data_IF_493144067659
#
_entry.id   IF_493144067659
#
_cell.length_a   1.000
_cell.length_b   1.000
_cell.length_c   1.000
_cell.angle_alpha   90.00
_cell.angle_beta   90.00
_cell.angle_gamma   90.00
#
_symmetry.space_group_name_H-M   'P 1'
#
loop_
_entity.id
_entity.type
_entity.pdbx_description
1 polymer ?
#
# COMPACT_ATOMS: atom_id res chain seq x y z
N UNK A 1 13.54 14.25 22.16
CA UNK A 1 12.89 12.77 21.50
C UNK A 1 13.83 13.09 19.93
N UNK A 2 14.21 11.46 19.28
CA UNK A 2 14.93 11.59 18.13
C UNK A 2 13.54 12.37 16.76
N UNK A 3 14.02 13.57 16.29
CA UNK A 3 13.28 14.45 15.31
C UNK A 3 13.86 14.15 13.77
N UNK A 4 14.73 13.08 13.57
CA UNK A 4 15.50 12.62 12.15
C UNK A 4 14.50 11.48 11.37
N UNK A 5 14.73 11.97 10.12
CA UNK A 5 13.80 10.86 8.95
C UNK A 5 13.97 9.29 9.47
N UNK A 6 15.43 8.85 10.22
CA UNK A 6 15.10 7.46 10.41
C UNK A 6 14.51 7.09 11.49
N UNK A 7 14.87 8.00 12.70
CA UNK A 7 13.71 7.68 13.80
C UNK A 7 12.45 7.65 13.71
N UNK A 8 12.11 8.81 13.23
CA UNK A 8 10.26 8.84 12.78
C UNK A 8 9.97 7.75 12.48
N UNK A 9 10.77 7.28 10.91
CA UNK A 9 10.01 5.99 10.59
C UNK A 9 10.24 4.92 11.31
N UNK A 10 11.30 4.81 11.97
CA UNK A 10 10.95 3.26 12.76
C UNK A 10 10.49 3.42 14.09
N UNK A 11 9.91 4.37 14.34
CA UNK A 11 9.31 4.89 15.45
C UNK A 11 7.38 4.52 15.17
N UNK A 12 7.09 4.97 13.81
CA UNK A 12 5.70 4.69 13.17
C UNK A 12 5.37 3.49 12.46
N UNK A 13 6.37 2.53 11.80
CA UNK A 13 6.37 1.09 11.39
C UNK A 13 6.47 0.44 13.46
N UNK A 14 7.20 0.47 13.83
CA UNK A 14 7.16 -0.13 15.13
C UNK A 14 5.45 0.05 16.16
N UNK A 15 5.40 0.79 16.00
CA UNK A 15 4.21 1.41 16.34
C UNK A 15 2.85 0.93 15.88
N UNK A 16 2.95 1.14 13.96
CA UNK A 16 1.90 0.12 13.26
C UNK A 16 2.12 -1.50 13.87
N UNK A 17 3.14 -1.81 13.62
CA UNK A 17 3.47 -3.35 14.28
C UNK A 17 2.88 -3.57 15.12
N UNK A 18 2.08 -2.79 16.31
CA UNK A 18 2.20 -2.64 17.75
C UNK A 18 0.10 -2.89 17.94
N UNK A 19 -0.19 -2.39 16.69
CA UNK A 19 -1.40 -1.94 16.15
C UNK A 19 -2.13 -0.83 16.75
N UNK A 20 -0.76 0.46 17.36
CA UNK A 20 -0.86 1.49 17.88
C UNK A 20 -0.85 2.58 17.20
N UNK A 21 -2.13 2.57 15.97
CA UNK A 21 -2.10 2.76 15.16
C UNK A 21 -2.35 4.49 14.89
N UNK A 22 -2.84 5.11 15.62
CA UNK A 22 -3.07 7.09 16.40
C UNK A 22 -1.24 7.07 16.53
N UNK A 23 -0.50 6.38 17.37
CA UNK A 23 0.56 6.87 17.90
C UNK A 23 1.50 6.90 16.52
N UNK A 24 1.79 5.87 15.59
CA UNK A 24 2.00 5.70 14.30
C UNK A 24 1.95 6.82 13.35
N UNK A 25 0.53 7.19 13.53
CA UNK A 25 -0.01 8.81 12.25
C UNK A 25 0.59 9.67 13.36
N UNK A 26 0.66 10.16 14.63
CA UNK A 26 1.90 10.82 14.78
C UNK A 26 3.24 11.31 14.72
N UNK A 27 3.35 10.16 14.44
CA UNK A 27 5.15 9.94 13.90
C UNK A 27 4.91 10.06 12.66
N UNK A 28 4.29 9.56 11.78
CA UNK A 28 3.97 9.93 10.18
C UNK A 28 3.60 11.62 9.98
N UNK A 29 3.21 12.15 11.12
CA UNK A 29 2.40 13.59 10.51
C UNK A 29 3.94 14.38 10.38
N UNK A 30 4.87 14.13 11.75
CA UNK A 30 5.44 14.15 11.83
C UNK A 30 7.11 14.44 11.35
N UNK A 31 6.64 13.29 10.30
CA UNK A 31 7.83 12.71 9.50
C UNK A 31 7.74 13.94 8.09
N UNK A 32 6.15 13.90 7.52
CA UNK A 32 5.86 14.95 6.82
C UNK A 32 6.18 16.30 7.06
N UNK A 33 6.05 16.29 8.51
CA UNK A 33 6.62 17.69 8.34
C UNK A 33 8.02 18.63 8.43
N UNK A 34 8.94 17.63 8.15
CA UNK A 34 10.01 17.53 8.17
C UNK A 34 10.59 18.58 7.05
N UNK A 35 11.52 19.26 6.72
CA UNK A 35 11.78 20.25 6.09
C UNK A 35 12.04 19.90 4.71
N UNK A 36 12.74 18.76 4.79
CA UNK A 36 13.00 17.60 3.82
C UNK A 36 13.06 16.07 3.95
N UNK A 37 12.15 15.69 2.77
CA UNK A 37 11.88 14.26 3.19
C UNK A 37 12.71 13.28 2.09
N UNK A 38 13.75 12.58 2.42
CA UNK A 38 14.62 11.64 1.49
C UNK A 38 13.43 10.89 0.52
N UNK A 39 13.60 10.38 -0.84
CA UNK A 39 13.36 9.79 -1.28
C UNK A 39 13.02 8.66 -0.95
N UNK A 40 13.61 7.74 -0.24
CA UNK A 40 13.31 6.52 1.03
C UNK A 40 12.15 6.68 1.39
N UNK A 41 12.17 8.04 2.38
CA UNK A 41 11.64 8.45 3.50
C UNK A 41 9.83 9.03 2.80
N UNK A 42 9.58 9.58 2.24
CA UNK A 42 8.48 9.67 1.08
C UNK A 42 8.36 8.08 1.01
N UNK A 43 8.50 7.65 0.62
CA UNK A 43 8.01 5.86 0.11
C UNK A 43 7.77 5.46 1.34
N UNK A 44 8.18 5.19 2.03
CA UNK A 44 8.47 4.52 3.57
C UNK A 44 6.69 5.41 4.09
N UNK A 45 6.78 6.39 4.02
CA UNK A 45 5.95 7.03 4.67
C UNK A 45 4.43 7.04 3.66
N UNK A 46 4.56 6.98 2.50
CA UNK A 46 2.88 6.57 1.27
C UNK A 46 2.68 4.97 1.63
N UNK A 47 3.62 4.29 2.11
CA UNK A 47 3.40 2.85 2.14
C UNK A 47 2.81 2.83 3.51
N UNK A 48 3.14 3.62 4.67
CA UNK A 48 2.43 3.46 5.96
C UNK A 48 1.05 3.94 5.92
N UNK A 49 0.71 5.00 5.10
CA UNK A 49 -0.37 5.74 4.94
C UNK A 49 -1.32 4.91 4.18
N UNK A 50 -0.46 3.94 3.25
CA UNK A 50 -1.48 3.03 2.71
C UNK A 50 -2.51 1.92 3.58
N UNK A 51 -1.25 1.39 4.19
CA UNK A 51 -1.76 0.37 5.20
C UNK A 51 -2.47 0.78 6.33
N UNK A 52 -2.27 1.78 7.35
CA UNK A 52 -2.84 2.07 8.72
C UNK A 52 -4.00 1.84 8.22
N UNK A 53 -5.00 1.94 9.28
CA UNK A 53 -6.44 1.87 10.14
C UNK A 53 -6.77 3.48 9.83
N UNK A 54 -7.70 3.74 9.09
CA UNK A 54 -8.01 5.47 9.21
C UNK A 54 -7.54 6.14 7.42
N UNK A 55 -6.64 4.82 6.56
CA UNK A 55 -6.15 5.01 5.31
C UNK A 55 -6.22 6.56 4.78
N UNK A 56 -4.95 6.88 4.92
CA UNK A 56 -4.75 8.06 4.50
C UNK A 56 -4.08 8.28 2.70
N UNK A 57 -5.30 7.88 2.04
CA UNK A 57 -4.65 7.33 0.97
C UNK A 57 -4.46 8.29 0.07
N UNK A 58 -5.06 10.08 0.41
CA UNK A 58 -4.31 10.84 -0.75
C UNK A 58 -3.37 11.45 -0.83
N UNK A 59 -3.12 11.51 0.75
CA UNK A 59 -1.42 11.63 1.52
C UNK A 59 -0.66 10.72 0.90
N UNK A 60 -0.51 9.22 0.70
CA UNK A 60 0.11 8.81 -0.13
C UNK A 60 -0.02 8.85 -1.42
N UNK A 61 -0.97 9.24 -2.31
CA UNK A 61 -0.98 9.51 -3.49
C UNK A 61 -0.20 10.36 -3.78
N UNK A 62 0.03 11.55 -2.95
CA UNK A 62 0.63 13.08 -2.91
C UNK A 62 1.99 12.65 -3.18
N UNK A 63 2.44 12.22 -2.24
CA UNK A 63 3.73 11.77 -1.57
C UNK A 63 4.69 10.79 -3.02
N UNK A 64 3.72 10.01 -2.85
CA UNK A 64 3.91 8.64 -4.46
C UNK A 64 4.07 9.39 -5.73
N UNK A 65 3.47 10.26 -6.31
CA UNK A 65 3.16 11.06 -7.28
C UNK A 65 4.17 11.81 -7.64
N UNK A 66 4.88 12.49 -6.54
CA UNK A 66 5.98 13.75 -5.99
C UNK A 66 7.40 12.36 -6.71
N UNK A 67 7.41 11.19 -6.16
CA UNK A 67 8.27 10.27 -6.59
C UNK A 67 8.19 9.97 -7.76
N UNK A 68 6.99 9.63 -8.48
CA UNK A 68 7.39 9.31 -9.46
C UNK A 68 7.77 10.11 -10.79
N UNK A 69 7.32 11.84 -10.15
CA UNK A 69 7.55 12.74 -11.10
C UNK A 69 9.02 12.91 -10.90
N UNK A 70 10.00 12.55 -9.78
CA UNK A 70 11.01 13.03 -9.84
C UNK A 70 12.31 11.86 -10.00
N UNK A 71 11.85 10.24 -10.01
CA UNK A 71 12.57 9.30 -10.87
C UNK A 71 11.68 8.54 -11.68
N UNK A 72 10.81 8.59 -12.24
CA UNK A 72 9.54 8.16 -13.16
C UNK A 72 10.15 6.58 -13.24
N UNK A 73 10.31 5.89 -14.08
CA UNK A 73 10.24 4.41 -14.10
C UNK A 73 11.65 3.47 -13.98
N UNK A 74 12.60 4.55 -13.20
CA UNK A 74 13.54 4.11 -12.72
C UNK A 74 13.55 3.41 -11.81
N UNK A 75 12.85 3.63 -10.66
CA UNK A 75 12.40 2.73 -9.75
C UNK A 75 10.68 1.86 -10.06
N UNK A 76 10.74 0.67 -10.35
CA UNK A 76 9.23 0.36 -10.79
C UNK A 76 9.06 0.09 -9.82
N UNK A 77 9.20 0.10 -8.16
CA UNK A 77 8.93 -0.21 -7.33
C UNK A 77 8.02 0.87 -6.57
N UNK A 78 8.62 1.70 -6.62
CA UNK A 78 7.78 3.15 -6.45
C UNK A 78 6.62 3.68 -7.03
N UNK A 79 6.50 3.41 -8.64
CA UNK A 79 5.62 3.31 -9.90
C UNK A 79 4.60 2.36 -8.88
N UNK A 80 4.68 0.80 -8.43
CA UNK A 80 4.11 -0.02 -8.01
C UNK A 80 3.00 0.85 -6.95
N UNK A 81 4.07 1.03 -6.17
CA UNK A 81 2.97 1.36 -4.75
C UNK A 81 2.55 2.37 -5.24
N UNK A 82 2.85 3.78 -6.24
CA UNK A 82 2.09 4.79 -6.45
C UNK A 82 0.71 4.25 -6.59
N UNK A 83 0.73 3.13 -8.14
CA UNK A 83 -0.30 2.48 -8.82
C UNK A 83 -1.30 1.89 -7.52
N UNK A 84 -1.32 1.09 -6.20
CA UNK A 84 -1.11 1.02 -5.23
C UNK A 84 -2.47 2.04 -4.49
N UNK A 85 -1.50 2.82 -4.28
CA UNK A 85 -2.61 4.20 -3.69
C UNK A 85 -3.41 4.97 -5.19
N UNK A 86 -3.39 5.10 -6.17
CA UNK A 86 -4.57 5.41 -6.98
C UNK A 86 -5.55 4.27 -6.95
N UNK A 87 -5.11 2.99 -6.66
CA UNK A 87 -6.68 1.92 -7.00
C UNK A 87 -7.18 1.35 -5.52
N UNK A 88 -6.00 2.47 -4.38
CA UNK A 88 -6.84 2.60 -3.07
C UNK A 88 -7.97 3.73 -3.00
N UNK A 89 -7.22 4.38 -3.77
CA UNK A 89 -8.63 5.95 -3.90
C UNK A 89 -9.44 5.80 -5.14
N UNK A 90 -9.85 4.73 -5.43
CA UNK A 90 -10.59 4.51 -6.28
C UNK A 90 -10.55 4.64 -8.06
N UNK A 91 -9.09 5.21 -8.13
CA UNK A 91 -8.74 5.61 -9.66
C UNK A 91 -8.29 4.49 -10.64
N UNK A 92 -8.53 3.35 -10.62
CA UNK A 92 -7.99 2.19 -11.01
C UNK A 92 -7.61 2.64 -12.59
N UNK A 93 -8.41 3.27 -13.51
CA UNK A 93 -8.30 3.52 -14.94
C UNK A 93 -6.61 4.00 -14.72
N UNK A 94 -6.40 4.90 -14.04
CA UNK A 94 -4.84 5.60 -13.84
C UNK A 94 -4.19 4.51 -13.27
N UNK A 95 -4.42 3.61 -12.29
CA UNK A 95 -3.65 2.80 -11.65
C UNK A 95 -3.04 2.09 -13.05
N UNK A 96 -4.12 1.45 -13.69
CA UNK A 96 -3.70 0.23 -14.82
C UNK A 96 -3.17 1.26 -15.91
N UNK A 97 -3.27 2.65 -16.51
CA UNK A 97 -2.24 2.76 -17.31
C UNK A 97 -1.10 3.22 -16.72
N UNK A 98 -0.58 3.75 -15.26
CA UNK A 98 0.64 3.60 -14.96
C UNK A 98 1.42 2.38 -14.69
N UNK A 99 0.65 1.57 -14.42
CA UNK A 99 1.06 0.29 -14.42
C UNK A 99 1.30 -0.37 -16.21
N UNK A 100 0.53 -0.05 -17.23
CA UNK A 100 0.90 -0.17 -18.67
C UNK A 100 2.36 0.48 -18.79
N UNK A 101 2.08 1.48 -18.47
CA UNK A 101 3.65 2.86 -18.75
C UNK A 101 4.89 2.21 -17.99
N UNK A 102 4.78 1.69 -17.32
CA UNK A 102 5.85 1.23 -16.36
C UNK A 102 6.14 -0.59 -17.16
N UNK A 103 5.42 -1.25 -17.80
CA UNK A 103 5.70 -2.53 -18.57
C UNK A 103 6.49 -1.90 -20.15
N UNK A 104 5.71 -1.25 -20.60
CA UNK A 104 6.50 -0.61 -22.05
C UNK A 104 7.66 -0.13 -21.51
N UNK A 105 8.04 1.01 -20.72
CA UNK A 105 9.16 1.45 -20.23
C UNK A 105 10.19 0.39 -19.77
N UNK A 106 10.30 -0.41 -19.37
CA UNK A 106 11.07 -1.23 -18.32
C UNK A 106 11.13 -2.25 -19.36
N UNK A 107 10.06 -3.15 -20.32
CA UNK A 107 10.11 -3.91 -20.84
C UNK A 107 10.04 -5.42 -19.82
N UNK A 108 9.33 -5.20 -18.66
CA UNK A 108 8.58 -6.09 -17.61
C UNK A 108 7.74 -6.29 -17.69
N UNK A 109 6.87 -7.62 -18.05
CA UNK A 109 5.67 -7.30 -18.29
C UNK A 109 5.02 -7.43 -17.23
N UNK A 110 3.88 -6.41 -16.94
CA UNK A 110 2.41 -6.92 -15.56
C UNK A 110 2.39 -8.24 -15.66
N UNK A 111 3.02 -8.46 -14.46
CA UNK A 111 2.95 -10.04 -13.92
C UNK A 111 2.23 -10.22 -12.88
N UNK A 112 2.75 -11.23 -11.86
CA UNK A 112 2.57 -11.57 -10.82
C UNK A 112 2.75 -10.76 -9.51
N UNK A 113 3.63 -9.52 -9.77
CA UNK A 113 3.92 -8.46 -9.28
C UNK A 113 3.15 -7.43 -8.60
N UNK A 114 2.01 -7.47 -9.35
CA UNK A 114 1.12 -6.11 -9.38
C UNK A 114 0.00 -6.75 -9.29
N UNK A 115 -0.11 -7.95 -8.29
CA UNK A 115 -1.10 -8.89 -7.47
C UNK A 115 -1.99 -7.87 -6.53
N UNK A 116 -1.42 -7.11 -5.82
CA UNK A 116 -2.16 -6.66 -4.80
C UNK A 116 -3.06 -5.10 -5.21
N UNK A 117 -2.47 -4.84 -6.09
CA UNK A 117 -3.00 -3.80 -6.54
C UNK A 117 -4.24 -4.13 -7.54
N UNK A 118 -4.26 -5.59 -8.39
CA UNK A 118 -4.99 -5.98 -9.40
C UNK A 118 -6.74 -6.50 -8.22
N UNK A 119 -5.92 -7.20 -6.62
CA UNK A 119 -6.41 -7.72 -5.67
C UNK A 119 -7.18 -6.35 -5.38
N UNK A 120 -7.04 -4.91 -5.04
CA UNK A 120 -7.67 -4.07 -4.36
C UNK A 120 -9.07 -3.35 -5.62
N UNK A 121 -8.48 -3.93 -6.81
CA UNK A 121 -9.10 -3.46 -7.89
C UNK A 121 -10.68 -4.12 -8.14
N UNK A 122 -10.14 -5.25 -7.49
CA UNK A 122 -11.53 -6.77 -7.70
C UNK A 122 -11.96 -6.49 -6.56
N UNK A 123 -11.54 -6.35 -5.33
CA UNK A 123 -12.69 -6.01 -4.36
C UNK A 123 -13.15 -5.24 -4.12
N UNK A 124 -12.34 -3.93 -4.36
CA UNK A 124 -13.49 -2.47 -4.65
C UNK A 124 -14.34 -2.74 -5.89
N UNK A 125 -14.62 -3.32 -6.74
CA UNK A 125 -15.45 -3.79 -8.08
C UNK A 125 -16.43 -5.01 -7.38
N UNK A 126 -16.58 -5.10 -6.55
CA UNK A 126 -17.20 -6.60 -5.46
C UNK A 126 -17.21 -7.96 -6.20
N UNK A 127 -15.61 -8.10 -6.74
CA UNK A 127 -15.70 -9.28 -7.37
C UNK A 127 -14.93 -10.48 -6.42
N UNK A 128 -15.54 -10.39 -5.10
CA UNK A 128 -14.82 -10.67 -3.91
C UNK A 128 -13.83 -11.85 -4.15
N UNK A 129 -14.20 -12.83 -4.68
CA UNK A 129 -13.98 -14.23 -5.33
C UNK A 129 -12.00 -14.36 -5.66
N UNK A 130 -12.22 -13.13 -7.23
CA UNK A 130 -11.19 -12.70 -7.83
C UNK A 130 -9.89 -11.96 -7.10
N UNK A 131 -10.48 -11.18 -6.06
CA UNK A 131 -10.01 -10.26 -5.37
C UNK A 131 -8.50 -11.63 -4.23
N UNK A 132 -9.31 -12.21 -3.62
CA UNK A 132 -8.86 -13.21 -2.73
C UNK A 132 -7.96 -13.83 -3.56
N UNK A 133 -8.15 -14.47 -4.77
CA UNK A 133 -7.07 -15.54 -5.65
C UNK A 133 -5.65 -14.16 -5.94
N UNK A 134 -5.93 -13.30 -5.94
CA UNK A 134 -5.33 -12.14 -5.81
C UNK A 134 -4.19 -11.92 -4.97
N UNK A 135 -4.81 -11.97 -3.95
CA UNK A 135 -4.41 -11.78 -2.47
C UNK A 135 -3.62 -13.05 -1.76
N UNK A 136 -4.16 -14.26 -2.29
CA UNK A 136 -3.65 -15.51 -1.88
C UNK A 136 -2.34 -15.58 -2.66
N UNK A 137 -1.87 -14.95 -4.12
CA UNK A 137 -0.63 -15.35 -4.93
C UNK A 137 0.25 -14.07 -4.62
N UNK A 138 0.17 -12.95 -4.13
CA UNK A 138 0.94 -12.26 -3.10
C UNK A 138 2.47 -12.81 -2.60
N UNK A 139 3.36 -12.61 -3.20
CA UNK A 139 4.79 -12.81 -2.61
C UNK A 139 5.35 -11.62 -2.14
N UNK A 140 6.10 -12.14 -1.48
CA UNK A 140 6.83 -11.84 -0.17
C UNK A 140 7.88 -10.94 -1.11
N UNK A 141 8.15 -9.32 -1.00
CA UNK A 141 8.88 -8.21 -1.51
C UNK A 141 10.02 -8.57 -0.41
N UNK A 142 10.98 -7.74 -0.79
CA UNK A 142 12.60 -7.65 -0.04
C UNK A 142 12.27 -6.87 1.32
N UNK A 143 11.02 -6.17 1.23
CA UNK A 143 10.47 -5.41 2.46
C UNK A 143 10.09 -6.48 3.58
N UNK A 144 10.35 -6.42 4.78
CA UNK A 144 9.84 -6.90 5.92
C UNK A 144 9.14 -6.20 6.70
N UNK A 145 8.07 -7.51 7.28
CA UNK A 145 7.14 -6.75 8.35
C UNK A 145 6.02 -6.01 8.12
N UNK A 146 5.48 -5.60 8.87
CA UNK A 146 3.68 -4.94 8.20
C UNK A 146 3.67 -3.72 7.61
N UNK A 147 4.51 -3.39 6.77
CA UNK A 147 4.35 -2.70 5.50
C UNK A 147 4.84 -3.12 4.39
N UNK A 148 4.86 -4.54 4.08
CA UNK A 148 5.38 -5.05 3.32
C UNK A 148 3.97 -5.70 2.06
N UNK A 149 3.87 -5.78 1.01
CA UNK A 149 2.69 -5.88 -0.18
C UNK A 149 2.58 -7.14 0.58
N UNK A 150 2.90 -8.07 0.77
CA UNK A 150 2.54 -9.48 1.42
C UNK A 150 1.95 -9.06 2.68
N UNK A 151 2.42 -8.49 3.46
CA UNK A 151 1.45 -8.57 4.87
C UNK A 151 0.07 -7.78 4.08
N UNK A 152 0.11 -6.76 3.53
CA UNK A 152 -1.24 -5.96 3.40
C UNK A 152 -1.98 -7.18 2.34
N UNK A 153 -1.56 -7.59 1.71
CA UNK A 153 -2.40 -8.96 1.08
C UNK A 153 -2.98 -9.49 1.72
N UNK A 154 -2.49 -10.28 2.78
CA UNK A 154 -2.84 -11.32 4.08
C UNK A 154 -3.50 -10.94 4.80
N UNK A 155 -3.17 -9.07 5.24
CA UNK A 155 -4.42 -8.48 6.09
C UNK A 155 -5.47 -8.41 5.42
N UNK A 156 -5.64 -8.04 4.58
CA UNK A 156 -7.13 -8.16 3.41
C UNK A 156 -7.97 -9.41 3.35
N UNK A 157 -6.60 -10.09 2.92
CA UNK A 157 -7.67 -11.41 2.47
C UNK A 157 -8.33 -12.39 3.81
N UNK A 158 -7.56 -12.10 5.07
CA UNK A 158 -8.18 -12.23 6.39
C UNK A 158 -9.38 -11.18 6.59
N UNK A 159 -9.26 -10.31 6.59
CA UNK A 159 -10.79 -9.53 6.86
C UNK A 159 -11.53 -9.75 5.95
N UNK A 160 -11.76 -10.09 4.61
CA UNK A 160 -12.57 -10.59 3.83
C UNK A 160 -12.91 -12.15 4.06
N UNK A 161 -12.17 -12.69 4.65
CA UNK A 161 -12.80 -14.07 4.94
C UNK A 161 -13.65 -13.76 6.42
N UNK A 162 -13.10 -13.05 7.44
CA UNK A 162 -13.93 -13.32 8.56
C UNK A 162 -15.13 -12.34 8.30
N UNK A 163 -15.53 -11.85 7.12
CA UNK A 163 -16.78 -10.82 6.69
C UNK A 163 -17.63 -11.89 5.97
N UNK A 164 -17.11 -13.24 5.41
CA UNK A 164 -17.83 -14.11 4.55
C UNK A 164 -18.36 -15.01 6.15
N UNK A 165 -17.34 -15.23 7.11
CA UNK A 165 -18.00 -16.15 8.32
C UNK A 165 -18.73 -15.46 9.03
N UNK A 166 -18.59 -13.93 9.13
CA UNK A 166 -19.60 -13.14 10.32
C UNK A 166 -21.15 -13.10 9.07
N UNK A 167 -21.31 -13.13 7.80
CA UNK A 167 -22.60 -13.25 7.15
C UNK A 167 -23.49 -14.51 6.96
N UNK A 168 -22.63 -15.16 7.19
CA UNK A 168 -23.44 -16.87 7.22
C UNK A 168 -23.54 -17.20 8.87
N UNK A 169 -22.74 -16.46 9.54
CA UNK A 169 -23.37 -17.32 11.07
C UNK A 169 -25.09 -16.06 11.13
N UNK A 170 -24.70 -15.42 10.55
CA UNK A 170 -26.20 -14.30 10.88
C UNK A 170 -27.02 -14.95 10.07
N UNK A 171 -26.73 -16.10 9.53
CA UNK A 171 -27.99 -16.74 8.16
C UNK A 171 -28.66 -17.95 8.42
N UNK A 172 -28.00 -18.27 10.21
CA UNK A 172 -28.41 -19.76 10.57
C UNK A 172 -30.04 -19.80 11.31
N UNK A 173 -30.65 -20.21 10.95
CA UNK A 173 -32.30 -20.40 11.64
C UNK A 173 -32.10 -20.66 13.30
#
# INVERSE_FOLDING_TARGET
>A
MPNDEPALLALASAASTQGKFDVAAQYLSELVNLHSLSPRGKLMAGRLFLYQPGRKFDQAEDLLRNLVAEFGYRFPFVVKTFAVALASNGKYQDAIAILRDLSVATGVELNRFDRLTQGIIAERSGVSEIAKRYYSRCERDDLEGPISTYHLAQLRLERMERSLAESHAGETP
#
